data_IF_446007424051
#
_entry.id   IF_446007424051
#
_cell.length_a   1.000
_cell.length_b   1.000
_cell.length_c   1.000
_cell.angle_alpha   90.00
_cell.angle_beta   90.00
_cell.angle_gamma   90.00
#
_symmetry.space_group_name_H-M   'P 1'
#
loop_
_entity.id
_entity.type
_entity.pdbx_description
1 polymer ?
#
# COMPACT_ATOMS: atom_id res chain seq x y z
N UNK A 1 -27.34 3.00 11.67
CA UNK A 1 -26.14 3.74 11.53
C UNK A 1 -25.93 3.64 13.44
N UNK A 2 -25.16 2.70 13.90
CA UNK A 2 -25.03 3.07 15.59
C UNK A 2 -23.82 1.79 15.80
N UNK A 3 -23.59 0.58 15.30
CA UNK A 3 -22.32 -0.07 15.90
C UNK A 3 -21.30 -0.60 14.79
N UNK A 4 -21.81 -0.76 13.59
CA UNK A 4 -20.35 -1.17 12.96
C UNK A 4 -19.51 0.44 12.64
N UNK A 5 -19.92 1.32 13.18
CA UNK A 5 -18.52 2.71 12.26
C UNK A 5 -17.90 2.50 13.87
N UNK A 6 -18.07 1.87 15.38
CA UNK A 6 -17.35 2.32 16.63
C UNK A 6 -16.06 1.42 16.64
N UNK A 7 -16.24 0.23 16.35
CA UNK A 7 -15.29 -0.60 15.88
C UNK A 7 -14.28 -0.70 14.99
N UNK A 8 -14.62 0.07 13.97
CA UNK A 8 -13.42 0.21 12.51
C UNK A 8 -12.32 0.95 12.64
N UNK A 9 -12.56 2.53 13.86
CA UNK A 9 -11.24 3.10 13.72
C UNK A 9 -10.42 2.51 14.45
N UNK A 10 -10.47 1.41 15.02
CA UNK A 10 -8.77 1.47 15.77
C UNK A 10 -8.07 0.56 15.35
N UNK A 11 -8.98 -0.29 14.20
CA UNK A 11 -8.27 -1.68 14.07
C UNK A 11 -7.44 -1.30 12.50
N UNK A 12 -8.21 -0.32 11.55
CA UNK A 12 -7.65 -0.05 10.28
C UNK A 12 -6.27 0.80 10.44
N UNK A 13 -6.16 1.40 11.07
CA UNK A 13 -4.86 2.13 11.21
C UNK A 13 -3.31 1.25 11.73
N UNK A 14 -3.50 0.12 12.01
CA UNK A 14 -2.64 -1.00 12.37
C UNK A 14 -2.27 -1.90 11.42
N UNK A 15 -3.74 -1.98 10.70
CA UNK A 15 -3.76 -2.79 9.59
C UNK A 15 -2.67 -2.03 8.36
N UNK A 16 -3.27 -1.17 8.06
CA UNK A 16 -2.05 -0.18 7.06
C UNK A 16 -0.48 -0.21 7.58
N UNK A 17 -0.05 -0.06 9.00
CA UNK A 17 0.81 -0.27 9.57
C UNK A 17 1.53 -1.73 9.13
N UNK A 18 0.39 -2.91 9.12
CA UNK A 18 1.46 -4.03 8.83
C UNK A 18 1.91 -3.82 7.50
N UNK A 19 0.31 -3.99 6.81
CA UNK A 19 0.92 -4.03 4.84
C UNK A 19 1.88 -2.57 4.59
N UNK A 20 2.01 -2.07 5.05
CA UNK A 20 3.44 -0.68 5.11
C UNK A 20 4.72 -1.53 5.36
N UNK A 21 4.82 -1.98 6.36
CA UNK A 21 5.90 -2.87 7.05
C UNK A 21 6.40 -4.20 6.28
N UNK A 22 5.28 -5.31 5.52
CA UNK A 22 5.08 -6.14 4.85
C UNK A 22 5.76 -5.58 3.30
N UNK A 23 4.99 -4.60 3.08
CA UNK A 23 5.46 -4.00 1.74
C UNK A 23 6.93 -3.71 1.35
N UNK A 24 7.37 -2.94 2.61
CA UNK A 24 8.96 -2.28 2.94
C UNK A 24 9.58 -3.38 2.95
N UNK A 25 9.41 -4.83 3.69
CA UNK A 25 10.24 -5.80 3.57
C UNK A 25 10.76 -6.67 2.36
N UNK A 26 9.89 -6.12 1.33
CA UNK A 26 9.79 -6.85 0.14
C UNK A 26 10.87 -5.98 -0.53
N UNK A 27 10.81 -4.50 -0.29
CA UNK A 27 11.48 -3.21 -1.07
C UNK A 27 12.95 -3.63 -0.30
N UNK A 28 13.37 -3.87 1.02
CA UNK A 28 14.41 -3.60 1.25
C UNK A 28 15.38 -5.06 1.32
N UNK A 29 14.22 -6.28 0.96
CA UNK A 29 15.42 -7.57 1.24
C UNK A 29 15.48 -8.64 -0.22
N UNK A 30 14.38 -8.37 -1.00
CA UNK A 30 14.35 -8.84 -2.40
C UNK A 30 14.74 -8.61 -3.72
N UNK A 31 14.04 -7.07 -3.60
CA UNK A 31 13.60 -6.42 -4.80
C UNK A 31 13.63 -5.35 -4.74
N UNK A 32 14.09 -3.70 -5.38
CA UNK A 32 13.72 -2.71 -5.50
C UNK A 32 12.41 -2.01 -6.19
N UNK A 33 12.60 -2.97 -7.54
CA UNK A 33 11.65 -3.48 -8.79
C UNK A 33 10.23 -3.84 -8.30
N UNK A 34 10.18 -4.45 -7.62
CA UNK A 34 9.62 -6.02 -6.65
C UNK A 34 8.59 -5.30 -5.50
N UNK A 35 9.82 -4.80 -4.97
CA UNK A 35 9.41 -3.91 -3.45
C UNK A 35 7.85 -2.81 -3.32
N UNK A 36 8.85 -1.74 -4.92
CA UNK A 36 8.21 -0.31 -5.34
C UNK A 36 6.95 -0.58 -5.77
N UNK A 37 7.11 -1.97 -7.07
CA UNK A 37 5.45 -2.18 -7.41
C UNK A 37 4.40 -2.70 -6.89
N UNK A 38 5.06 -3.53 -5.60
CA UNK A 38 3.90 -3.81 -5.16
C UNK A 38 3.65 -3.07 -3.77
N UNK A 39 4.64 -1.79 -3.26
CA UNK A 39 3.79 -0.82 -2.09
C UNK A 39 2.77 -0.12 -3.14
N UNK A 40 3.39 0.34 -3.88
CA UNK A 40 2.77 0.85 -5.28
C UNK A 40 1.57 0.62 -5.28
N UNK A 41 1.60 -0.59 -6.08
CA UNK A 41 0.14 -1.17 -6.35
C UNK A 41 -0.92 -1.62 -5.23
N UNK A 42 -0.63 -2.06 -3.74
CA UNK A 42 -1.18 -1.88 -2.70
C UNK A 42 -1.78 -0.33 -2.42
N UNK A 43 -0.83 0.64 -2.32
CA UNK A 43 -1.56 1.60 -2.05
C UNK A 43 -2.30 2.17 -2.96
N UNK A 44 -2.38 1.61 -4.03
CA UNK A 44 -3.05 2.10 -5.01
C UNK A 44 -4.55 1.44 -5.08
N UNK A 45 -4.53 0.06 -4.54
CA UNK A 45 -5.47 -0.32 -4.22
C UNK A 45 -6.19 -0.33 -3.52
N UNK A 46 -5.94 0.35 -2.80
CA UNK A 46 -6.48 1.59 -0.82
C UNK A 46 -7.14 2.56 -1.84
N UNK A 47 -6.53 3.65 -2.00
CA UNK A 47 -6.87 4.57 -2.46
C UNK A 47 -8.11 4.35 -3.59
N UNK A 48 -8.18 3.52 -4.88
CA UNK A 48 -9.44 3.13 -5.60
C UNK A 48 -10.56 2.73 -4.26
N UNK A 49 -10.29 1.26 -3.59
CA UNK A 49 -11.21 1.52 -2.38
C UNK A 49 -11.95 2.36 -2.15
N UNK A 50 -11.50 3.47 -1.57
CA UNK A 50 -11.73 4.62 -0.96
C UNK A 50 -12.53 5.83 -2.12
N UNK A 51 -11.99 5.53 -3.35
CA UNK A 51 -12.67 6.20 -4.49
C UNK A 51 -14.42 5.67 -4.57
N UNK A 52 -14.25 4.60 -4.46
CA UNK A 52 -15.33 3.66 -4.62
C UNK A 52 -16.28 3.91 -3.64
N UNK A 53 -15.68 4.10 -2.23
CA UNK A 53 -17.32 4.34 -1.51
C UNK A 53 -17.47 5.60 -1.22
N UNK A 54 -16.84 6.47 -1.41
CA UNK A 54 -16.69 7.75 -1.09
C UNK A 54 -17.92 8.58 -2.53
N UNK A 55 -17.71 7.43 -3.81
CA UNK A 55 -18.50 8.26 -4.91
C UNK A 55 -19.83 7.26 -5.71
N UNK A 56 -19.78 5.76 -5.02
CA UNK A 56 -20.91 5.12 -5.73
C UNK A 56 -21.31 5.02 -4.68
N UNK A 57 -22.72 4.81 -4.63
CA UNK A 57 -23.64 5.10 -3.64
C UNK A 57 -23.92 3.63 -3.44
N UNK A 58 -24.44 3.54 -2.03
CA UNK A 58 -24.43 2.52 -1.03
C UNK A 58 -25.56 1.47 -1.82
N UNK A 59 -25.60 0.14 -1.73
CA UNK A 59 -26.65 -0.70 -2.38
C UNK A 59 -27.54 -0.59 -1.08
N UNK A 60 -29.08 -0.80 -1.42
CA UNK A 60 -30.03 -0.44 -0.77
C UNK A 60 -30.51 -2.01 -0.28
N UNK A 61 -30.28 -2.40 0.25
CA UNK A 61 -30.66 -3.62 1.19
C UNK A 61 -31.72 -3.28 1.75
N UNK A 62 -33.21 -4.07 1.76
CA UNK A 62 -34.45 -3.33 2.56
C UNK A 62 -34.11 -3.47 4.03
N UNK A 63 -32.93 -4.12 4.99
CA UNK A 63 -32.60 -3.91 5.98
C UNK A 63 -31.27 -2.93 6.40
N UNK A 64 -30.47 -2.72 5.24
CA UNK A 64 -29.42 -1.76 5.25
C UNK A 64 -28.66 -1.43 4.46
N UNK A 65 -28.10 -0.21 4.01
CA UNK A 65 -27.05 0.51 3.09
C UNK A 65 -25.63 -0.76 3.38
N UNK A 66 -25.52 -1.28 2.07
CA UNK A 66 -23.86 -1.89 1.98
C UNK A 66 -23.05 -1.48 1.36
N UNK A 67 -22.01 -1.42 1.57
CA UNK A 67 -20.92 -0.74 0.85
C UNK A 67 -20.52 -1.64 -0.14
N UNK A 68 -20.29 -0.91 -1.36
CA UNK A 68 -19.63 -1.59 -2.76
C UNK A 68 -18.93 -2.86 -2.62
N UNK A 69 -17.44 -2.13 -1.71
CA UNK A 69 -16.58 -2.82 -1.39
C UNK A 69 -15.78 -3.01 -0.06
N UNK A 70 -15.30 -3.72 0.24
CA UNK A 70 -14.87 -4.08 1.51
C UNK A 70 -13.24 -3.97 1.05
N UNK A 71 -12.85 -2.49 1.45
CA UNK A 71 -11.07 -1.97 1.39
C UNK A 71 -9.64 -2.73 2.28
N UNK A 72 -10.27 -3.45 3.23
CA UNK A 72 -9.39 -5.04 3.94
C UNK A 72 -9.12 -6.13 2.86
N UNK A 73 -10.04 -6.84 2.39
CA UNK A 73 -10.28 -7.24 1.40
C UNK A 73 -9.60 -7.38 0.24
N UNK A 74 -10.00 -6.11 -0.28
CA UNK A 74 -9.49 -5.94 -1.67
C UNK A 74 -8.21 -5.68 -1.93
N UNK A 75 -7.56 -4.92 -0.59
CA UNK A 75 -6.31 -4.81 -0.46
C UNK A 75 -5.67 -6.40 -0.18
N UNK A 76 -6.07 -6.77 0.66
CA UNK A 76 -5.09 -8.41 0.86
C UNK A 76 -5.79 -9.26 -0.59
N UNK A 77 -6.19 -9.26 -1.26
CA UNK A 77 -6.34 -9.87 -2.19
C UNK A 77 -5.26 -9.18 -3.44
N UNK A 78 -5.13 -7.73 -3.49
CA UNK A 78 -4.22 -7.25 -4.36
C UNK A 78 -2.72 -7.53 -4.15
N UNK A 79 -2.30 -7.61 -2.97
CA UNK A 79 -1.08 -7.88 -2.22
C UNK A 79 -0.84 -9.81 -2.69
N UNK A 80 -1.90 -10.41 -2.11
CA UNK A 80 -1.58 -12.05 -2.55
C UNK A 80 -1.29 -12.76 -3.67
N UNK A 81 -2.27 -11.40 -4.68
CA UNK A 81 -2.44 -12.02 -5.70
C UNK A 81 -1.00 -11.24 -6.50
N UNK A 82 -0.58 -10.04 -6.44
CA UNK A 82 0.89 -10.12 -6.97
C UNK A 82 1.73 -10.82 -6.92
N UNK A 83 2.03 -12.03 -5.61
CA UNK A 83 2.56 -12.91 -5.77
C UNK A 83 2.13 -14.40 -6.65
N UNK A 84 1.19 -14.41 -6.99
CA UNK A 84 0.92 -15.80 -7.82
C UNK A 84 1.51 -16.44 -8.80
N UNK A 85 2.19 -15.17 -10.02
CA UNK A 85 2.95 -15.32 -11.19
C UNK A 85 4.48 -15.22 -10.61
N UNK A 86 4.93 -15.12 -9.18
CA UNK A 86 6.36 -15.47 -8.72
C UNK A 86 6.20 -16.57 -7.93
N UNK A 87 5.46 -17.57 -8.12
CA UNK A 87 5.38 -18.85 -7.36
C UNK A 87 6.09 -19.86 -8.43
N UNK A 88 7.25 -20.69 -7.95
CA UNK A 88 7.44 -21.54 -8.88
C UNK A 88 6.70 -23.14 -8.34
N UNK A 89 5.90 -23.10 -7.09
CA UNK A 89 5.61 -24.41 -7.43
C UNK A 89 4.23 -24.03 -6.93
N UNK A 90 3.59 -25.57 -6.91
CA UNK A 90 2.05 -25.22 -6.89
C UNK A 90 1.70 -25.14 -5.15
N UNK A 91 2.65 -25.39 -4.20
CA UNK A 91 2.24 -25.37 -2.55
C UNK A 91 2.70 -23.70 -2.33
N UNK A 92 2.84 -23.67 -2.96
CA UNK A 92 3.19 -21.85 -3.12
C UNK A 92 2.44 -21.13 -3.16
N UNK A 93 1.33 -21.29 -4.31
CA UNK A 93 -0.17 -20.99 -4.60
C UNK A 93 -0.58 -21.27 -4.10
N UNK A 94 -1.12 -22.37 -3.36
CA UNK A 94 -1.93 -22.51 -2.42
C UNK A 94 -1.85 -21.69 -0.79
N UNK A 95 -0.16 -21.58 -1.07
CA UNK A 95 -0.30 -20.38 0.81
C UNK A 95 -0.59 -19.04 0.26
N UNK A 96 -0.07 -18.67 -0.75
CA UNK A 96 -0.46 -17.15 -1.59
C UNK A 96 -2.03 -17.19 -1.41
N UNK A 97 -2.83 -18.27 -1.22
CA UNK A 97 -4.29 -17.89 -1.93
C UNK A 97 -4.87 -18.48 -0.44
N UNK A 98 -4.33 -18.86 0.72
CA UNK A 98 -5.43 -19.36 1.92
C UNK A 98 -4.87 -17.98 2.76
N UNK A 99 -4.43 -17.27 2.52
CA UNK A 99 -4.42 -16.24 3.09
C UNK A 99 -5.35 -15.13 3.24
N UNK A 100 -5.46 -14.68 1.48
CA UNK A 100 -6.89 -13.96 1.28
C UNK A 100 -7.90 -14.73 1.62
N UNK A 101 -8.01 -15.80 1.68
CA UNK A 101 -9.54 -16.81 1.88
C UNK A 101 -9.57 -16.64 3.28
N UNK A 102 -8.64 -16.69 4.26
CA UNK A 102 -8.66 -16.55 5.55
C UNK A 102 -9.32 -15.35 6.05
N UNK A 103 -8.48 -13.73 5.29
CA UNK A 103 -9.39 -12.58 5.34
C UNK A 103 -10.82 -12.21 4.83
N UNK A 104 -11.09 -12.85 3.80
CA UNK A 104 -12.79 -12.79 3.01
C UNK A 104 -13.41 -13.30 4.72
N UNK A 105 -13.24 -15.15 4.55
CA UNK A 105 -13.72 -15.54 5.80
C UNK A 105 -13.78 -14.74 7.26
N UNK A 106 -13.21 -14.06 8.04
CA UNK A 106 -13.20 -13.43 9.15
C UNK A 106 -13.66 -11.88 8.50
N UNK A 107 -13.64 -11.33 7.18
CA UNK A 107 -14.24 -10.37 6.71
C UNK A 107 -15.75 -10.87 6.89
N UNK A 108 -16.47 -11.40 6.82
CA UNK A 108 -17.69 -12.39 6.74
C UNK A 108 -18.01 -12.31 8.26
N UNK A 109 -17.71 -13.24 9.06
CA UNK A 109 -17.68 -13.82 9.98
C UNK A 109 -17.69 -13.02 11.34
N UNK A 110 -16.64 -12.35 11.07
CA UNK A 110 -16.04 -11.07 12.86
C UNK A 110 -16.46 -10.43 12.33
N UNK A 111 -15.77 -9.49 11.03
CA UNK A 111 -16.77 -8.15 10.93
C UNK A 111 -17.71 -7.50 10.32
N UNK A 112 -18.86 -8.71 9.97
CA UNK A 112 -20.11 -8.64 9.66
C UNK A 112 -20.11 -8.00 8.25
N UNK A 113 -18.80 -7.89 7.56
CA UNK A 113 -18.91 -7.54 6.22
C UNK A 113 -19.89 -8.18 5.48
N UNK A 114 -20.67 -7.78 4.46
CA UNK A 114 -21.84 -8.04 3.81
C UNK A 114 -20.87 -8.68 2.71
N UNK A 115 -21.49 -10.04 2.11
CA UNK A 115 -20.86 -11.02 1.00
C UNK A 115 -20.81 -10.18 -0.22
N UNK A 116 -21.70 -9.27 -0.84
CA UNK A 116 -21.62 -8.49 -1.43
C UNK A 116 -20.21 -7.87 -1.98
N UNK A 117 -19.52 -7.07 -0.74
CA UNK A 117 -18.47 -5.97 -0.60
C UNK A 117 -17.57 -6.81 -0.65
N UNK A 118 -17.59 -8.08 0.22
CA UNK A 118 -16.23 -9.47 0.03
C UNK A 118 -15.87 -9.57 -1.61
N UNK A 119 -16.88 -10.18 -2.05
CA UNK A 119 -16.79 -10.48 -3.47
C UNK A 119 -16.66 -9.52 -4.79
N UNK A 120 -16.96 -8.22 -4.21
CA UNK A 120 -16.57 -7.33 -5.13
C UNK A 120 -14.95 -6.97 -4.43
N UNK A 121 -14.46 -6.63 -3.89
CA UNK A 121 -13.22 -6.40 -3.06
C UNK A 121 -12.19 -7.72 -4.00
N UNK A 122 -13.13 -8.61 -3.78
CA UNK A 122 -11.86 -9.88 -4.54
C UNK A 122 -11.74 -9.94 -5.79
N UNK A 123 -12.73 -8.74 -6.66
CA UNK A 123 -12.88 -8.88 -8.15
C UNK A 123 -12.08 -7.48 -8.51
N UNK A 124 -12.52 -6.55 -7.70
CA UNK A 124 -11.53 -5.28 -7.95
C UNK A 124 -10.09 -5.55 -7.95
N UNK A 125 -9.87 -6.21 -7.05
CA UNK A 125 -8.44 -6.83 -6.61
C UNK A 125 -7.56 -7.47 -7.21
N UNK A 126 -8.25 -8.60 -7.83
CA UNK A 126 -7.62 -9.87 -9.17
C UNK A 126 -7.56 -8.62 -10.14
N UNK A 127 -8.78 -7.69 -10.85
CA UNK A 127 -8.64 -7.04 -11.68
C UNK A 127 -7.75 -5.75 -11.74
N UNK A 128 -7.50 -5.18 -10.33
CA UNK A 128 -6.07 -4.31 -10.30
C UNK A 128 -4.86 -4.79 -10.69
N UNK A 129 -4.57 -6.19 -10.19
CA UNK A 129 -3.30 -6.72 -10.30
C UNK A 129 -3.61 -7.44 -11.73
N UNK A 130 -4.12 -7.90 -12.44
CA UNK A 130 -4.60 -8.29 -13.74
C UNK A 130 -3.84 -7.12 -14.82
N UNK A 131 -4.51 -6.01 -14.83
CA UNK A 131 -4.31 -4.69 -15.36
C UNK A 131 -2.87 -4.52 -15.03
N UNK A 132 -2.61 -4.37 -13.62
CA UNK A 132 -0.84 -3.77 -14.02
C UNK A 132 -0.22 -4.68 -14.33
N UNK A 133 0.17 -6.13 -14.08
CA UNK A 133 0.69 -7.14 -15.01
C UNK A 133 1.10 -6.61 -16.32
N UNK A 134 -0.47 -6.34 -16.98
CA UNK A 134 -0.78 -6.07 -18.72
C UNK A 134 0.46 -4.94 -19.00
N UNK A 135 -0.18 -3.41 -18.01
CA UNK A 135 0.47 -2.43 -17.94
C UNK A 135 1.96 -2.51 -17.60
N UNK A 136 2.36 -3.24 -17.19
CA UNK A 136 3.97 -3.75 -17.10
C UNK A 136 5.27 -3.47 -18.12
N UNK A 137 4.45 -4.16 -19.39
CA UNK A 137 4.99 -4.16 -21.07
C UNK A 137 5.39 -2.66 -21.30
N UNK A 138 3.75 -2.17 -21.00
CA UNK A 138 3.53 -0.97 -21.63
C UNK A 138 4.35 0.18 -20.71
N UNK A 139 4.68 0.34 -19.55
CA UNK A 139 5.51 1.07 -18.39
C UNK A 139 7.26 0.86 -19.13
N UNK A 140 7.13 -0.29 -19.75
CA UNK A 140 8.76 -0.89 -19.74
C UNK A 140 9.44 -0.36 -20.84
N UNK A 141 8.56 0.32 -22.43
CA UNK A 141 8.24 1.27 -23.29
C UNK A 141 8.66 2.26 -23.22
N UNK A 142 8.00 2.86 -21.79
CA UNK A 142 7.96 3.96 -21.63
C UNK A 142 9.20 4.97 -21.48
N UNK A 143 9.22 6.29 -22.51
CA UNK A 143 10.69 7.27 -21.61
C UNK A 143 10.35 7.18 -20.20
N UNK A 144 11.55 7.26 -19.62
CA UNK A 144 11.66 7.69 -18.22
C UNK A 144 11.14 8.99 -17.65
N UNK A 145 11.03 10.15 -18.59
CA UNK A 145 10.84 11.59 -18.26
C UNK A 145 9.33 11.19 -18.14
N UNK A 146 8.20 10.45 -19.23
CA UNK A 146 6.78 10.29 -18.89
C UNK A 146 6.37 9.67 -17.45
N UNK A 147 7.23 8.01 -17.01
CA UNK A 147 7.14 7.45 -15.70
C UNK A 147 7.38 8.56 -14.62
N UNK A 148 8.24 9.61 -14.72
CA UNK A 148 8.73 10.44 -13.68
C UNK A 148 7.09 11.28 -13.31
N UNK A 149 6.74 11.91 -14.57
CA UNK A 149 5.85 12.65 -14.73
C UNK A 149 4.27 12.37 -14.16
N UNK A 150 4.10 10.83 -14.81
CA UNK A 150 2.69 9.85 -14.31
C UNK A 150 3.03 9.81 -12.48
N UNK A 151 4.32 9.36 -12.49
CA UNK A 151 4.09 9.00 -10.67
C UNK A 151 4.26 10.54 -9.71
N UNK A 152 4.23 11.08 -10.09
CA UNK A 152 3.92 12.89 -9.27
C UNK A 152 2.42 12.86 -9.58
N UNK A 153 2.28 12.85 -10.74
CA UNK A 153 0.67 13.84 -11.42
C UNK A 153 -0.30 12.93 -10.74
N UNK A 154 -0.20 11.30 -10.81
CA UNK A 154 -1.33 10.72 -10.98
C UNK A 154 -1.57 10.27 -9.04
N UNK A 155 -0.49 10.07 -8.15
CA UNK A 155 -1.13 10.79 -7.16
C UNK A 155 -1.77 11.72 -5.94
N UNK A 156 -1.69 13.17 -6.99
CA UNK A 156 -1.97 13.98 -6.91
C UNK A 156 -3.67 14.03 -7.43
N UNK A 157 -3.62 13.65 -8.58
CA UNK A 157 -4.78 13.38 -9.07
C UNK A 157 -6.02 12.66 -7.91
N UNK A 158 -5.31 11.69 -7.61
CA UNK A 158 -6.15 10.83 -6.54
C UNK A 158 -6.06 11.47 -5.32
N UNK A 159 -5.55 12.52 -4.62
CA UNK A 159 -5.83 13.14 -3.45
C UNK A 159 -6.71 14.07 -3.68
N UNK A 160 -7.04 14.83 -4.85
CA UNK A 160 -8.07 15.70 -5.60
C UNK A 160 -9.52 15.43 -5.47
N UNK A 161 -9.31 13.86 -5.75
CA UNK A 161 -10.90 12.47 -5.74
C UNK A 161 -11.05 12.40 -4.54
N UNK A 162 -10.18 12.43 -3.85
CA UNK A 162 -10.62 11.92 -1.88
C UNK A 162 -10.50 13.05 -1.35
N UNK A 163 -10.33 14.32 -1.58
CA UNK A 163 -10.87 15.62 -0.90
C UNK A 163 -12.32 15.58 -1.00
N UNK A 164 -13.01 15.81 0.22
CA UNK A 164 -12.45 16.45 1.53
C UNK A 164 -12.35 15.74 2.70
N UNK A 165 -12.18 14.30 1.87
CA UNK A 165 -12.02 13.60 3.33
C UNK A 165 -10.48 13.15 3.53
N UNK A 166 -10.22 13.94 4.43
CA UNK A 166 -8.66 14.39 4.88
C UNK A 166 -7.81 13.00 5.59
N UNK A 167 -8.64 12.48 5.87
CA UNK A 167 -8.33 11.11 6.91
C UNK A 167 -7.90 10.00 5.36
N UNK A 168 -8.41 10.19 4.40
CA UNK A 168 -8.02 9.12 3.32
C UNK A 168 -7.06 9.62 2.28
N UNK A 169 -6.40 11.30 2.63
CA UNK A 169 -5.26 11.51 2.30
C UNK A 169 -3.99 11.36 2.68
N UNK A 170 -4.01 10.12 3.34
CA UNK A 170 -2.72 9.48 4.02
C UNK A 170 -2.01 8.99 2.55
N UNK A 171 -3.15 7.76 1.71
CA UNK A 171 -2.43 7.21 1.19
C UNK A 171 -2.05 7.27 -0.31
N UNK A 172 -2.50 8.37 -0.59
CA UNK A 172 -1.89 9.02 -1.90
C UNK A 172 -0.54 10.12 -1.88
N UNK A 173 -0.86 10.48 -0.69
CA UNK A 173 0.84 10.99 0.43
C UNK A 173 1.84 10.02 -0.03
N UNK A 174 1.40 8.69 0.43
CA UNK A 174 2.92 7.60 0.55
C UNK A 174 2.41 7.12 -1.35
N UNK A 175 2.08 7.06 -2.09
CA UNK A 175 2.27 6.99 -3.20
C UNK A 175 3.16 7.89 -3.99
N UNK A 176 2.85 9.24 -3.71
CA UNK A 176 3.36 10.15 -3.80
C UNK A 176 5.48 10.33 -3.10
N UNK A 177 5.48 10.38 -2.14
CA UNK A 177 6.46 9.86 -1.59
C UNK A 177 7.26 8.65 -1.56
N UNK A 178 6.81 7.64 -2.32
CA UNK A 178 7.50 6.58 -2.78
C UNK A 178 7.69 6.83 -4.31
N UNK A 179 7.09 7.41 -5.21
CA UNK A 179 7.42 7.96 -6.11
C UNK A 179 8.20 8.91 -6.66
N UNK A 180 8.82 9.84 -5.61
CA UNK A 180 9.71 11.03 -5.39
C UNK A 180 11.04 10.37 -5.11
N UNK A 181 10.77 9.14 -3.77
CA UNK A 181 12.08 8.52 -3.15
C UNK A 181 12.13 7.70 -4.34
N UNK A 182 11.83 6.63 -5.17
CA UNK A 182 12.59 6.10 -6.52
C UNK A 182 13.15 6.68 -7.18
N UNK A 183 12.32 7.67 -7.74
CA UNK A 183 12.91 9.16 -8.61
C UNK A 183 13.86 9.66 -8.40
N UNK A 184 14.48 9.64 -7.16
CA UNK A 184 15.91 10.27 -6.87
C UNK A 184 16.28 9.12 -7.23
N UNK A 185 16.16 8.20 -6.02
CA UNK A 185 17.47 6.90 -6.23
C UNK A 185 18.07 6.62 -7.64
N UNK A 186 17.21 6.60 -8.37
CA UNK A 186 17.15 5.95 -9.98
C UNK A 186 17.95 7.02 -10.50
N UNK A 187 17.96 8.20 -9.99
CA UNK A 187 18.75 9.34 -10.61
C UNK A 187 19.79 9.52 -9.96
N UNK A 188 20.44 9.56 -8.24
CA UNK A 188 21.57 10.63 -8.08
C UNK A 188 22.10 9.29 -7.16
N UNK A 189 21.16 8.49 -6.64
CA UNK A 189 21.95 7.50 -5.85
C UNK A 189 22.26 6.10 -5.83
N UNK A 190 22.00 5.51 -7.08
CA UNK A 190 22.88 4.36 -8.12
C UNK A 190 22.83 3.23 -7.16
N UNK A 191 22.10 3.20 -5.93
CA UNK A 191 22.23 2.41 -4.87
C UNK A 191 22.32 0.88 -5.11
N UNK A 192 22.92 -0.26 -6.11
CA UNK A 192 22.97 -1.26 -6.21
C UNK A 192 22.76 -2.04 -5.51
N UNK A 193 23.07 -1.98 -4.12
CA UNK A 193 23.56 -3.08 -3.28
C UNK A 193 22.04 -3.67 -2.74
N UNK A 194 21.76 -4.81 -2.99
CA UNK A 194 20.83 -5.39 -1.78
C UNK A 194 21.56 -6.26 -0.72
N UNK A 195 21.68 -5.75 0.81
CA UNK A 195 22.79 -6.88 1.53
C UNK A 195 22.56 -8.13 1.05
N UNK A 196 23.19 -8.84 1.28
CA UNK A 196 23.75 -10.24 1.05
C UNK A 196 23.53 -11.50 2.09
N UNK A 197 24.62 -10.32 3.25
CA UNK A 197 24.72 -10.96 4.69
C UNK A 197 23.00 -10.68 5.27
N UNK A 198 22.97 -11.96 5.96
CA UNK A 198 21.79 -12.23 6.79
C UNK A 198 21.68 -10.58 8.07
N UNK A 199 22.47 -10.65 8.78
CA UNK A 199 22.88 -10.01 9.44
C UNK A 199 22.78 -8.09 9.10
N UNK A 200 23.33 -8.05 7.81
CA UNK A 200 22.63 -6.66 7.22
C UNK A 200 21.21 -6.91 7.02
N UNK A 201 20.63 -7.89 6.15
CA UNK A 201 19.43 -8.07 6.21
C UNK A 201 18.51 -7.12 7.70
N UNK A 202 18.92 -8.16 8.76
CA UNK A 202 18.07 -8.12 9.93
C UNK A 202 18.30 -6.72 10.34
N UNK A 203 19.54 -5.89 10.34
CA UNK A 203 19.36 -4.34 10.18
C UNK A 203 18.82 -3.40 9.97
N UNK A 204 18.85 -3.85 8.02
CA UNK A 204 17.91 -3.30 7.83
C UNK A 204 16.42 -2.83 7.78
N UNK A 205 16.47 -4.75 8.19
CA UNK A 205 14.69 -4.77 8.54
C UNK A 205 14.26 -3.83 9.79
N UNK A 206 15.18 -4.37 10.58
CA UNK A 206 15.12 -3.56 12.27
C UNK A 206 14.74 -1.58 12.01
N UNK A 207 15.68 -1.40 11.45
CA UNK A 207 16.21 0.04 11.39
C UNK A 207 15.21 0.42 10.43
N UNK A 208 14.44 -0.08 9.48
CA UNK A 208 13.21 0.41 8.53
C UNK A 208 12.50 0.52 9.44
N UNK A 209 11.73 -0.78 10.18
CA UNK A 209 10.72 -1.03 10.84
C UNK A 209 10.27 -0.12 12.07
N UNK A 210 11.38 0.39 12.38
CA UNK A 210 11.61 1.40 14.28
C UNK A 210 11.51 2.43 13.47
N UNK A 211 12.12 2.77 12.79
CA UNK A 211 11.19 4.08 11.75
C UNK A 211 10.14 4.46 11.28
N UNK A 212 9.68 3.38 10.80
CA UNK A 212 8.13 3.40 9.86
C UNK A 212 6.99 3.46 11.71
N UNK A 213 7.79 3.02 12.62
CA UNK A 213 6.69 2.60 14.31
C UNK A 213 6.81 4.43 14.80
N UNK A 214 7.78 4.66 14.37
CA UNK A 214 8.11 6.31 15.28
C UNK A 214 7.48 7.20 14.49
N UNK A 215 8.01 7.31 12.70
CA UNK A 215 6.60 8.23 12.02
C UNK A 215 5.46 8.11 12.06
N UNK A 216 4.59 6.92 12.26
CA UNK A 216 3.58 6.50 12.60
C UNK A 216 2.92 7.03 13.97
N UNK A 217 3.67 6.67 14.43
CA UNK A 217 3.36 7.20 16.46
C UNK A 217 3.91 8.75 16.13
N UNK A 218 4.74 9.64 15.61
CA UNK A 218 4.01 10.81 15.42
C UNK A 218 3.20 11.66 14.65
N UNK A 219 3.06 10.67 13.59
CA UNK A 219 1.70 10.93 12.86
C UNK A 219 0.20 11.02 14.19
N UNK A 220 -0.09 10.13 14.97
CA UNK A 220 -0.75 9.80 15.65
C UNK A 220 -0.68 10.67 16.83
N UNK A 221 0.10 11.59 16.88
CA UNK A 221 0.37 12.40 18.13
C UNK A 221 0.47 13.62 17.63
N UNK A 222 0.83 14.34 16.59
CA UNK A 222 0.84 15.31 16.05
C UNK A 222 -0.80 15.72 15.94
N UNK A 223 -1.08 16.81 16.35
CA UNK A 223 -2.32 17.35 16.42
C UNK A 223 -2.47 18.16 15.34
N UNK A 224 -4.01 18.60 14.61
CA UNK A 224 -4.49 19.19 13.93
C UNK A 224 -4.12 20.64 13.37
N UNK A 225 -2.78 20.70 13.88
CA UNK A 225 -1.73 22.56 13.76
C UNK A 225 -1.75 22.57 12.06
N UNK A 226 -1.17 21.10 11.31
CA UNK A 226 -0.64 21.11 10.30
C UNK A 226 -1.74 21.08 9.13
N UNK A 227 -1.73 21.72 8.17
CA UNK A 227 -3.05 21.71 7.06
C UNK A 227 -2.66 20.59 6.14
N UNK A 228 -3.66 19.75 6.22
CA UNK A 228 -3.55 18.35 4.90
C UNK A 228 -1.93 17.86 5.52
N UNK A 229 -1.64 17.53 7.17
CA UNK A 229 -0.78 16.98 8.00
C UNK A 229 -1.24 15.16 7.46
N UNK A 230 -2.28 13.99 7.44
CA UNK A 230 -2.28 13.23 6.94
C UNK A 230 -1.68 13.17 5.08
N UNK A 231 -1.68 14.09 4.31
CA UNK A 231 -1.33 14.01 2.90
C UNK A 231 0.11 13.91 3.13
N UNK A 232 0.72 15.10 4.10
CA UNK A 232 2.06 15.41 4.81
C UNK A 232 3.18 14.15 5.08
N UNK A 233 2.41 13.48 5.86
CA UNK A 233 2.50 12.55 7.01
C UNK A 233 2.83 11.32 5.85
N UNK A 234 1.93 10.78 4.99
CA UNK A 234 1.82 9.64 4.03
C UNK A 234 2.83 10.01 3.20
N UNK A 235 3.35 11.31 2.81
CA UNK A 235 4.82 11.70 1.39
C UNK A 235 6.22 11.11 2.26
N UNK A 236 6.33 11.77 3.96
CA UNK A 236 7.67 11.45 4.76
C UNK A 236 7.50 10.08 4.80
N UNK A 237 6.37 9.32 4.85
CA UNK A 237 6.19 7.97 5.27
C UNK A 237 6.61 7.36 3.77
N UNK A 238 6.49 7.70 2.88
CA UNK A 238 6.80 7.20 1.32
C UNK A 238 8.38 7.35 1.13
N UNK A 239 9.02 8.71 1.42
CA UNK A 239 9.52 9.21 1.57
C UNK A 239 10.95 8.28 2.35
N UNK A 240 10.84 7.88 3.32
CA UNK A 240 11.55 7.52 4.56
C UNK A 240 11.79 5.76 3.79
N UNK A 241 10.69 4.86 3.39
CA UNK A 241 10.53 3.52 2.75
C UNK A 241 11.66 3.72 1.09
N UNK A 242 11.10 4.35 0.70
CA UNK A 242 11.88 4.14 -0.65
C UNK A 242 13.49 5.28 -1.03
N UNK A 243 13.46 6.40 0.15
CA UNK A 243 14.74 7.17 -0.33
C UNK A 243 15.52 6.78 1.40
N UNK A 244 15.14 7.23 2.65
CA UNK A 244 16.36 7.42 3.82
C UNK A 244 16.87 5.70 3.92
N UNK A 245 15.80 5.33 4.24
CA UNK A 245 16.55 4.02 4.57
C UNK A 245 17.30 3.19 3.95
N UNK A 246 16.89 3.02 2.14
CA UNK A 246 18.30 2.71 1.54
C UNK A 246 19.47 4.09 1.45
N UNK A 247 19.09 4.81 1.57
CA UNK A 247 20.72 5.81 1.54
C UNK A 247 21.38 5.80 2.94
N UNK A 248 20.48 5.34 4.52
CA UNK A 248 21.30 4.88 4.95
C UNK A 248 22.26 3.97 5.47
N UNK A 249 21.51 2.83 4.73
CA UNK A 249 22.10 1.50 4.39
C UNK A 249 23.33 1.46 3.32
N UNK A 250 23.36 2.58 2.34
CA UNK A 250 24.21 2.58 1.41
C UNK A 250 25.80 3.32 2.43
N UNK A 251 25.29 4.21 2.88
CA UNK A 251 26.71 5.05 3.95
C UNK A 251 26.89 4.05 5.17
N UNK A 252 26.35 3.27 5.40
CA UNK A 252 26.66 1.98 6.70
C UNK A 252 27.65 1.03 6.13
N UNK A 253 27.45 0.85 4.24
CA UNK A 253 28.43 0.07 3.76
C UNK A 253 29.91 0.04 3.94
N UNK A 254 30.09 1.54 4.18
CA UNK A 254 31.39 2.12 4.08
C UNK A 254 32.40 2.35 5.29
N UNK A 255 31.38 1.73 6.17
CA UNK A 255 32.16 1.92 7.82
C UNK A 255 32.35 -0.26 7.90
#
# INVERSE_FOLDING_TARGET
MGVATIIFPSIFPLFVLLILICTSLVYWTKGRRIGFQLLYLTFLSICISYIILLNIPLFYTHQAYVPFTDPIVQTVVTIFLFFIPLCQSKKQITICLLLPIFFCIYSIVILQAPPISVVSGIIIGGFLVYTFYRTLDWIEGMPERLLLLFSIIFPLFLAIIIFPNIEHLFYPGILLGSAIGITVETLKVKVNNIPRSTTRMLFSVSLGTIGLIILYLMYMYTSSFIPMQEWISGLVIGIWVTLIVPYILSFLKNL
#
